data_IF_827077564446
#
_entry.id   IF_827077564446
#
_cell.length_a   1.000
_cell.length_b   1.000
_cell.length_c   1.000
_cell.angle_alpha   90.00
_cell.angle_beta   90.00
_cell.angle_gamma   90.00
#
_symmetry.space_group_name_H-M   'P 1'
#
loop_
_entity.id
_entity.type
_entity.pdbx_description
1 polymer ?
#
# COMPACT_ATOMS: atom_id res chain seq x y z
N UNK A 1 58.41 35.27 -4.98
CA UNK A 1 57.62 33.61 -4.35
C UNK A 1 56.10 33.58 -4.32
N UNK A 2 55.54 34.73 -3.50
CA UNK A 2 54.17 34.51 -3.86
C UNK A 2 53.09 34.71 -4.67
N UNK A 3 53.98 35.89 -5.93
CA UNK A 3 53.15 35.84 -7.34
C UNK A 3 53.26 33.90 -7.92
N UNK A 4 54.41 33.40 -7.52
CA UNK A 4 54.63 32.24 -8.33
C UNK A 4 53.50 31.45 -7.78
N UNK A 5 53.56 31.23 -6.51
CA UNK A 5 52.47 30.56 -5.36
C UNK A 5 50.57 30.93 -6.44
N UNK A 6 50.47 32.31 -6.27
CA UNK A 6 49.35 32.60 -6.65
C UNK A 6 49.13 31.94 -8.31
N UNK A 7 50.00 31.66 -9.27
CA UNK A 7 49.91 31.86 -10.57
C UNK A 7 49.70 30.42 -11.03
N UNK A 8 50.31 29.62 -10.04
CA UNK A 8 49.97 28.04 -9.92
C UNK A 8 48.72 27.74 -9.39
N UNK A 9 47.80 28.32 -8.32
CA UNK A 9 47.03 28.06 -7.68
C UNK A 9 46.09 28.05 -8.74
N UNK A 10 46.40 29.56 -9.56
CA UNK A 10 45.29 29.85 -10.71
C UNK A 10 45.34 29.17 -11.61
N UNK A 11 46.36 28.13 -12.00
CA UNK A 11 45.97 27.40 -13.55
C UNK A 11 45.69 26.16 -12.77
N UNK A 12 45.82 26.39 -11.39
CA UNK A 12 45.22 24.53 -10.84
C UNK A 12 44.05 24.22 -11.08
N UNK A 13 43.04 26.13 -10.70
CA UNK A 13 41.33 25.73 -10.84
C UNK A 13 41.12 25.94 -12.28
N UNK A 14 41.47 26.86 -13.30
CA UNK A 14 41.20 26.65 -14.13
C UNK A 14 41.16 25.16 -15.03
N UNK A 15 42.45 24.60 -14.80
CA UNK A 15 42.48 23.02 -15.23
C UNK A 15 41.29 22.09 -14.86
N UNK A 16 41.08 22.16 -13.19
CA UNK A 16 40.48 21.70 -12.61
C UNK A 16 38.79 21.76 -13.41
N UNK A 17 38.59 23.24 -13.45
CA UNK A 17 37.13 23.57 -14.32
C UNK A 17 37.16 23.45 -15.49
N UNK A 18 38.25 23.08 -16.63
CA UNK A 18 38.02 22.81 -18.05
C UNK A 18 37.91 20.93 -17.55
N UNK A 19 38.77 19.97 -16.88
CA UNK A 19 38.47 18.92 -16.29
C UNK A 19 37.08 18.61 -16.81
N UNK A 20 36.26 19.25 -15.02
CA UNK A 20 35.20 18.72 -14.95
C UNK A 20 34.21 19.35 -16.01
N UNK A 21 34.07 20.41 -17.03
CA UNK A 21 33.68 20.50 -17.99
C UNK A 21 33.19 19.68 -19.45
N UNK A 22 34.94 18.98 -19.17
CA UNK A 22 34.79 17.66 -20.29
C UNK A 22 34.11 16.74 -19.70
N UNK A 23 34.49 15.98 -18.28
CA UNK A 23 34.22 14.94 -17.57
C UNK A 23 32.94 15.19 -17.43
N UNK A 24 31.87 16.25 -16.86
CA UNK A 24 30.80 15.42 -16.67
C UNK A 24 29.73 15.46 -17.29
N UNK A 25 29.55 16.33 -18.27
CA UNK A 25 28.70 15.79 -19.62
C UNK A 25 29.09 14.80 -20.22
N UNK A 26 30.09 13.94 -20.29
CA UNK A 26 30.76 12.24 -20.91
C UNK A 26 30.10 11.47 -19.59
N UNK A 27 30.34 11.62 -18.23
CA UNK A 27 29.68 11.18 -17.27
C UNK A 27 27.94 11.30 -17.28
N UNK A 28 27.38 12.28 -17.13
CA UNK A 28 25.75 12.29 -17.46
C UNK A 28 25.51 11.82 -18.65
N UNK A 29 26.21 12.05 -19.77
CA UNK A 29 25.60 10.77 -21.38
C UNK A 29 25.88 9.63 -21.20
N UNK A 30 26.80 8.54 -20.00
CA UNK A 30 27.27 7.17 -19.70
C UNK A 30 26.11 6.94 -18.73
N UNK A 31 25.76 7.69 -18.03
CA UNK A 31 24.31 7.81 -16.80
C UNK A 31 23.45 7.73 -17.51
N UNK A 32 22.79 8.95 -18.08
CA UNK A 32 21.16 8.40 -18.84
C UNK A 32 21.11 7.65 -18.94
N UNK A 33 21.22 6.67 -19.86
CA UNK A 33 20.48 5.24 -20.15
C UNK A 33 20.09 4.44 -19.15
N UNK A 34 21.77 4.40 -18.20
CA UNK A 34 21.49 3.85 -17.22
C UNK A 34 20.14 3.80 -15.92
N UNK A 35 20.35 5.32 -16.18
CA UNK A 35 18.76 5.86 -14.85
C UNK A 35 17.66 5.57 -15.79
N UNK A 36 17.19 5.37 -17.10
CA UNK A 36 16.41 5.53 -18.24
C UNK A 36 15.82 3.80 -17.75
N UNK A 37 16.82 3.05 -17.21
CA UNK A 37 16.85 2.02 -17.19
C UNK A 37 16.11 1.31 -15.67
N UNK A 38 17.01 2.26 -14.87
CA UNK A 38 16.49 1.98 -13.62
C UNK A 38 14.83 2.34 -12.97
N UNK A 39 14.48 3.84 -14.12
CA UNK A 39 13.43 4.27 -14.18
C UNK A 39 11.86 3.27 -14.91
N UNK A 40 12.08 2.47 -15.39
CA UNK A 40 11.55 1.43 -16.41
C UNK A 40 11.87 0.32 -14.95
N UNK A 41 12.18 0.47 -13.92
CA UNK A 41 11.89 -0.72 -13.26
C UNK A 41 11.56 -0.42 -11.44
N UNK A 42 11.45 0.95 -11.59
CA UNK A 42 11.04 1.39 -10.68
C UNK A 42 9.28 0.08 -10.15
N UNK A 43 9.13 -0.45 -9.41
CA UNK A 43 8.03 -1.19 -9.38
C UNK A 43 6.56 -0.10 -8.99
N UNK A 44 5.62 -0.75 -9.75
CA UNK A 44 4.25 0.42 -9.40
C UNK A 44 3.94 0.46 -8.04
N UNK A 45 3.55 1.65 -7.89
CA UNK A 45 4.01 2.31 -6.28
C UNK A 45 1.93 1.75 -5.85
N UNK A 46 1.90 0.87 -6.33
CA UNK A 46 0.33 0.07 -5.82
C UNK A 46 0.86 -1.37 -4.86
N UNK A 47 1.74 -2.11 -6.20
CA UNK A 47 2.34 -3.05 -5.50
C UNK A 47 3.48 -2.87 -4.47
N UNK A 48 4.03 -1.86 -4.49
CA UNK A 48 4.96 -1.49 -3.24
C UNK A 48 3.81 -1.76 -2.42
N UNK A 49 2.74 -0.50 -2.01
CA UNK A 49 1.90 -0.74 -0.52
C UNK A 49 1.65 -2.07 -0.41
N UNK A 50 0.98 -2.91 -1.14
CA UNK A 50 -0.02 -3.78 -1.10
C UNK A 50 1.41 -4.67 -0.74
N UNK A 51 2.80 -4.78 -1.00
CA UNK A 51 3.55 -5.16 -0.08
C UNK A 51 3.57 -4.68 1.57
N UNK A 52 3.73 -3.75 1.87
CA UNK A 52 3.97 -2.82 3.03
C UNK A 52 2.80 -3.42 3.63
N UNK A 53 1.88 -3.37 3.38
CA UNK A 53 0.43 -3.76 4.15
C UNK A 53 0.33 -5.28 4.26
N UNK A 54 0.85 -6.08 3.75
CA UNK A 54 1.05 -7.63 3.84
C UNK A 54 2.13 -7.58 4.92
N UNK A 55 3.10 -7.24 4.65
CA UNK A 55 4.22 -7.15 5.45
C UNK A 55 3.68 -6.64 7.04
N UNK A 56 3.26 -5.72 7.19
CA UNK A 56 2.39 -5.02 8.17
C UNK A 56 1.29 -6.09 9.56
N UNK A 57 0.76 -6.60 8.24
CA UNK A 57 -0.37 -7.73 8.68
C UNK A 57 0.38 -8.48 9.43
N UNK A 58 1.52 -9.46 8.38
CA UNK A 58 2.60 -10.51 9.43
C UNK A 58 3.09 -10.04 10.19
N UNK A 59 3.47 -8.98 10.80
CA UNK A 59 4.03 -8.39 12.04
C UNK A 59 3.16 -8.07 13.37
N UNK A 60 1.99 -8.30 12.69
CA UNK A 60 0.97 -7.74 13.90
C UNK A 60 0.91 -9.28 15.07
N UNK A 61 0.46 -8.92 16.36
CA UNK A 61 0.35 -10.08 17.40
C UNK A 61 -1.04 -10.56 16.91
N UNK A 62 -1.61 -11.71 17.89
CA UNK A 62 -2.69 -11.90 17.34
C UNK A 62 -4.01 -11.27 17.67
N UNK A 63 -4.00 -10.25 18.75
CA UNK A 63 -4.92 -9.30 19.54
C UNK A 63 -5.29 -8.46 17.95
N UNK A 64 -3.88 -7.33 17.95
CA UNK A 64 -3.98 -6.70 16.75
C UNK A 64 -4.29 -7.63 15.19
N UNK A 65 -4.06 -8.59 14.77
CA UNK A 65 -4.49 -8.82 13.70
C UNK A 65 -5.81 -9.68 13.90
N UNK A 66 -6.61 -9.37 14.93
CA UNK A 66 -8.16 -9.75 15.27
C UNK A 66 -8.73 -8.41 15.34
N UNK A 67 -8.21 -7.33 15.58
CA UNK A 67 -8.79 -6.42 15.36
C UNK A 67 -9.06 -5.88 13.69
N UNK A 68 -8.02 -5.83 13.29
CA UNK A 68 -7.34 -5.70 11.43
C UNK A 68 -8.69 -6.70 10.78
N UNK A 69 -9.07 -7.80 11.18
CA UNK A 69 -10.03 -8.53 10.49
C UNK A 69 -11.30 -8.81 11.02
N UNK A 70 -11.55 -7.66 11.94
CA UNK A 70 -12.97 -7.52 12.50
C UNK A 70 -13.36 -6.15 11.71
N UNK A 71 -12.40 -5.27 11.05
CA UNK A 71 -12.28 -4.06 10.41
C UNK A 71 -12.76 -4.67 8.80
N UNK A 72 -11.79 -5.32 8.40
CA UNK A 72 -12.15 -5.68 7.06
C UNK A 72 -13.46 -6.69 6.96
N UNK A 73 -13.82 -7.31 8.36
CA UNK A 73 -15.36 -8.38 7.93
C UNK A 73 -16.10 -7.20 8.22
N UNK A 74 -16.00 -6.10 9.07
CA UNK A 74 -17.62 -5.29 8.92
C UNK A 74 -17.47 -4.28 7.36
N UNK A 75 -16.34 -4.14 6.32
CA UNK A 75 -16.53 -3.65 5.79
C UNK A 75 -16.99 -4.47 4.49
N UNK A 76 -16.67 -6.33 4.15
CA UNK A 76 -17.15 -6.94 3.72
C UNK A 76 -18.72 -6.97 3.76
N UNK A 77 -18.85 -6.88 5.01
CA UNK A 77 -20.77 -7.00 5.01
C UNK A 77 -21.58 -6.15 4.87
N UNK A 78 -20.68 -5.01 4.78
CA UNK A 78 -21.06 -3.75 4.21
C UNK A 78 -21.50 -3.92 2.26
N UNK A 79 -20.23 -4.13 1.94
CA UNK A 79 -20.22 -4.99 0.76
C UNK A 79 -21.67 -5.32 0.37
N UNK A 80 -21.49 -6.53 1.17
CA UNK A 80 -22.69 -7.65 0.97
C UNK A 80 -23.93 -7.18 0.95
N UNK A 81 -24.29 -6.60 2.01
CA UNK A 81 -25.54 -5.75 2.48
C UNK A 81 -25.57 -4.70 1.13
N UNK A 82 -25.23 -3.69 0.96
CA UNK A 82 -25.13 -2.98 -0.15
C UNK A 82 -25.15 -3.47 -1.53
N UNK A 83 -24.91 -4.37 -2.18
CA UNK A 83 -24.46 -5.16 -3.41
C UNK A 83 -25.00 -6.37 -3.57
N UNK A 84 -25.52 -6.90 -2.54
CA UNK A 84 -26.15 -8.25 -2.97
C UNK A 84 -24.72 -9.34 -2.94
N UNK A 85 -23.37 -8.94 -2.57
CA UNK A 85 -22.49 -9.87 -3.07
C UNK A 85 -21.41 -9.49 -3.51
N UNK A 86 -20.57 -10.19 -4.48
CA UNK A 86 -19.17 -9.91 -4.97
C UNK A 86 -19.84 -9.36 -6.05
N UNK A 87 -20.48 -10.90 -6.83
CA UNK A 87 -21.01 -10.58 -7.98
C UNK A 87 -22.07 -9.35 -8.31
N UNK A 88 -22.95 -9.16 -7.63
CA UNK A 88 -24.03 -7.88 -7.61
C UNK A 88 -22.85 -5.94 -7.59
N UNK A 89 -21.60 -6.41 -6.69
CA UNK A 89 -21.22 -5.67 -7.06
C UNK A 89 -20.26 -5.31 -8.25
N UNK A 90 -19.67 -6.50 -8.74
CA UNK A 90 -19.08 -6.35 -10.09
C UNK A 90 -20.11 -5.71 -11.02
N UNK A 91 -21.70 -6.39 -11.12
CA UNK A 91 -22.40 -5.91 -12.01
C UNK A 91 -23.25 -4.56 -11.66
N UNK A 92 -22.82 -3.85 -10.90
CA UNK A 92 -23.48 -2.40 -10.36
C UNK A 92 -22.91 -1.26 -11.46
N UNK A 93 -23.48 -0.37 -11.32
CA UNK A 93 -23.33 0.76 -12.10
C UNK A 93 -21.81 1.13 -11.98
N UNK A 94 -20.82 1.66 -12.71
CA UNK A 94 -19.52 1.76 -12.39
C UNK A 94 -19.42 3.37 -11.45
N UNK A 95 -20.70 4.50 -11.37
CA UNK A 95 -20.45 4.94 -10.81
C UNK A 95 -20.78 4.65 -9.41
N UNK A 96 -21.79 3.57 -9.04
CA UNK A 96 -21.89 3.26 -7.60
C UNK A 96 -20.85 2.50 -7.32
N UNK A 97 -20.15 2.23 -8.04
CA UNK A 97 -18.44 1.15 -6.98
C UNK A 97 -17.53 2.27 -6.91
N UNK A 98 -17.28 2.68 -7.83
CA UNK A 98 -16.47 4.49 -7.53
C UNK A 98 -16.70 4.85 -6.36
N UNK A 99 -18.15 5.72 -6.22
CA UNK A 99 -18.65 6.36 -5.18
C UNK A 99 -18.47 5.27 -4.13
N UNK A 100 -18.56 4.36 -3.69
CA UNK A 100 -18.41 2.96 -2.99
C UNK A 100 -16.80 3.06 -2.28
N UNK A 101 -15.47 2.90 -3.35
CA UNK A 101 -14.41 2.57 -2.98
C UNK A 101 -13.85 4.47 -2.73
N UNK A 102 -14.18 5.20 -3.24
CA UNK A 102 -13.76 6.96 -3.01
C UNK A 102 -14.45 6.86 -1.10
N UNK A 103 -15.52 6.49 -1.05
CA UNK A 103 -15.90 6.31 0.50
C UNK A 103 -14.69 6.07 1.15
N UNK A 104 -14.35 4.68 0.99
CA UNK A 104 -13.56 3.65 2.08
C UNK A 104 -11.84 4.78 1.92
N UNK A 105 -11.36 5.03 0.50
CA UNK A 105 -10.15 5.78 0.22
C UNK A 105 -9.78 7.01 1.18
N UNK A 106 -11.61 7.61 1.01
CA UNK A 106 -11.28 9.14 1.65
C UNK A 106 -11.11 8.56 3.62
N UNK A 107 -11.58 7.42 3.84
CA UNK A 107 -11.13 7.01 4.82
C UNK A 107 -9.78 6.91 5.54
N UNK A 108 -9.06 5.88 4.33
CA UNK A 108 -8.12 5.29 4.42
C UNK A 108 -6.63 6.64 4.52
N UNK A 109 -6.97 7.98 3.45
CA UNK A 109 -6.15 8.81 3.42
C UNK A 109 -6.32 9.52 4.62
N UNK A 110 -7.87 9.70 5.29
CA UNK A 110 -7.48 10.76 6.42
C UNK A 110 -6.76 9.93 7.70
N UNK A 111 -6.24 8.73 7.25
CA UNK A 111 -5.88 7.50 8.16
C UNK A 111 -4.42 7.33 8.36
N UNK A 112 -3.67 8.22 6.96
CA UNK A 112 -2.89 7.51 6.09
C UNK A 112 -1.72 7.50 6.98
N UNK A 113 -1.48 8.11 7.99
CA UNK A 113 -0.32 9.01 9.12
C UNK A 113 -0.10 7.81 9.66
N UNK A 114 -1.29 7.54 10.50
CA UNK A 114 -1.78 6.20 11.30
C UNK A 114 -1.24 4.67 10.96
N UNK A 115 -0.28 4.20 9.23
CA UNK A 115 -0.14 3.16 9.48
C UNK A 115 1.29 3.13 9.14
N UNK A 116 2.00 4.72 9.81
CA UNK A 116 3.55 4.29 10.18
C UNK A 116 3.63 4.73 11.61
N UNK A 117 2.57 4.04 12.18
CA UNK A 117 3.26 4.43 14.22
C UNK A 117 2.58 2.53 14.67
N UNK A 118 2.70 2.72 16.41
CA UNK A 118 2.26 1.92 16.60
C UNK A 118 0.20 1.59 16.81
N UNK A 119 -0.23 2.30 16.25
CA UNK A 119 -1.55 2.21 15.76
C UNK A 119 -2.32 2.04 14.37
N UNK A 120 -0.90 1.92 13.42
CA UNK A 120 -1.38 1.05 12.24
C UNK A 120 -2.39 0.20 12.19
N UNK A 121 -2.49 -0.76 13.44
CA UNK A 121 -4.19 -1.87 13.16
C UNK A 121 -5.35 -1.35 13.27
N UNK A 122 -5.15 -0.26 13.77
CA UNK A 122 -6.74 0.55 14.18
C UNK A 122 -6.96 0.87 12.39
N UNK A 123 -6.05 1.09 11.28
CA UNK A 123 -6.61 1.46 10.03
C UNK A 123 -6.61 -0.02 8.78
N UNK A 124 -5.49 -0.83 9.15
CA UNK A 124 -5.04 -1.48 8.43
C UNK A 124 -6.07 -2.03 7.90
N UNK A 125 -7.02 -3.10 8.72
CA UNK A 125 -8.24 -3.74 7.85
C UNK A 125 -8.88 -2.63 6.57
N UNK A 126 -9.08 -1.80 7.01
CA UNK A 126 -9.91 -1.07 6.19
C UNK A 126 -8.85 -0.63 4.72
N UNK A 127 -7.59 0.14 4.76
CA UNK A 127 -6.51 0.26 3.58
C UNK A 127 -6.15 -1.29 3.16
N UNK A 128 -6.00 -2.65 3.88
CA UNK A 128 -6.17 -3.29 2.80
C UNK A 128 -7.87 -4.13 2.23
N UNK A 129 -8.86 -3.74 2.86
CA UNK A 129 -9.83 -4.36 2.36
C UNK A 129 -10.12 -3.59 1.31
N UNK A 130 -9.39 -2.06 0.88
CA UNK A 130 -9.87 -1.00 -0.17
C UNK A 130 -8.64 -1.60 -1.44
N UNK A 131 -7.29 -1.82 -1.17
CA UNK A 131 -6.96 -2.36 -2.16
C UNK A 131 -7.29 -3.94 -3.08
N UNK A 132 -7.51 -4.92 -1.81
CA UNK A 132 -8.62 -5.93 -2.35
C UNK A 132 -9.98 -5.70 -2.90
N UNK A 133 -10.73 -4.28 -2.72
CA UNK A 133 -12.10 -4.02 -3.80
C UNK A 133 -11.19 -3.42 -4.73
N UNK A 134 -10.37 -2.61 -5.05
CA UNK A 134 -9.77 -2.19 -6.18
C UNK A 134 -9.61 -2.77 -7.45
N UNK A 135 -8.62 -4.31 -6.93
CA UNK A 135 -7.82 -5.55 -7.48
C UNK A 135 -9.35 -6.38 -8.23
N UNK A 136 -10.76 -6.12 -7.31
CA UNK A 136 -11.87 -6.49 -7.81
C UNK A 136 -12.19 -6.04 -8.76
N UNK A 137 -12.58 -5.02 -8.70
CA UNK A 137 -13.00 -4.01 -9.93
C UNK A 137 -11.60 -3.89 -11.17
N UNK A 138 -10.69 -4.02 -11.18
CA UNK A 138 -9.89 -4.28 -12.03
C UNK A 138 -9.67 -5.82 -12.68
N UNK A 139 -9.84 -6.54 -12.11
CA UNK A 139 -9.75 -8.26 -12.44
C UNK A 139 -8.50 -8.20 -12.19
N UNK A 140 -7.74 -7.52 -11.60
CA UNK A 140 -6.44 -7.41 -11.57
C UNK A 140 -6.15 -9.25 -10.65
N UNK A 141 -5.07 -10.20 -11.36
CA UNK A 141 -4.92 -11.45 -11.64
C UNK A 141 -3.25 -11.36 -11.11
N UNK A 142 -2.52 -10.21 -10.62
CA UNK A 142 -0.96 -10.11 -10.30
C UNK A 142 -0.52 -11.03 -9.36
N UNK A 143 0.05 -11.70 -9.60
CA UNK A 143 0.77 -12.48 -8.42
C UNK A 143 0.40 -11.58 -6.79
N UNK A 144 0.61 -10.02 -6.80
CA UNK A 144 0.45 -9.39 -5.27
C UNK A 144 -0.42 -9.22 -5.10
N UNK A 145 -1.65 -9.10 -6.29
CA UNK A 145 -3.46 -8.74 -6.32
C UNK A 145 -3.89 -10.36 -5.61
N UNK A 146 -3.63 -11.64 -5.91
CA UNK A 146 -3.82 -12.92 -5.43
C UNK A 146 -3.35 -13.16 -3.99
N UNK A 147 -2.22 -12.65 -3.37
CA UNK A 147 -1.82 -12.54 -1.88
C UNK A 147 -2.61 -11.48 -1.49
N UNK A 148 -2.48 -10.56 -1.80
CA UNK A 148 -3.78 -9.67 -0.77
C UNK A 148 -4.95 -10.52 -0.26
N UNK A 149 -5.39 -10.77 -1.68
CA UNK A 149 -6.79 -11.51 -1.57
C UNK A 149 -7.19 -12.42 -0.98
N UNK A 150 -5.99 -13.36 -1.02
CA UNK A 150 -6.06 -14.69 -0.01
C UNK A 150 -6.10 -14.14 1.50
N UNK A 151 -5.24 -12.86 1.77
CA UNK A 151 -5.23 -12.65 2.84
C UNK A 151 -6.18 -11.94 3.63
N UNK A 152 -6.78 -10.90 3.10
CA UNK A 152 -7.98 -10.08 3.64
C UNK A 152 -9.32 -11.48 3.58
N UNK A 153 -9.40 -12.61 2.61
CA UNK A 153 -10.43 -13.41 2.41
C UNK A 153 -10.28 -14.12 3.96
N UNK A 154 -8.73 -14.96 3.99
CA UNK A 154 -8.79 -15.55 5.46
C UNK A 154 -8.82 -14.50 6.93
N UNK A 155 -8.97 -13.21 6.45
CA UNK A 155 -8.81 -12.39 7.70
C UNK A 155 -10.63 -12.32 8.12
N UNK A 156 -11.71 -11.87 7.00
CA UNK A 156 -12.74 -11.48 6.94
C UNK A 156 -13.19 -13.12 7.84
N UNK A 157 -12.65 -14.49 7.23
CA UNK A 157 -13.56 -15.65 7.38
C UNK A 157 -13.19 -16.05 9.21
N UNK A 158 -12.52 -15.42 9.28
CA UNK A 158 -12.01 -15.67 11.14
C UNK A 158 -12.44 -14.81 11.79
N UNK A 159 -12.50 -13.55 11.16
CA UNK A 159 -13.31 -12.53 11.93
C UNK A 159 -15.08 -12.91 11.94
N UNK A 160 -15.49 -13.61 10.69
CA UNK A 160 -16.84 -14.25 10.94
C UNK A 160 -17.33 -15.28 11.71
N UNK A 161 -15.83 -15.93 12.06
CA UNK A 161 -16.01 -17.52 12.62
C UNK A 161 -16.03 -16.73 14.25
N UNK A 162 -15.53 -16.08 14.38
CA UNK A 162 -15.66 -15.28 16.07
C UNK A 162 -16.49 -14.28 16.73
N UNK A 163 -17.42 -13.88 15.51
CA UNK A 163 -18.76 -13.10 15.54
C UNK A 163 -19.40 -14.28 15.45
N UNK A 164 -19.72 -15.30 15.23
CA UNK A 164 -20.83 -16.37 15.12
C UNK A 164 -20.44 -16.92 16.54
N UNK A 165 -19.28 -17.32 16.79
CA UNK A 165 -18.82 -18.05 17.82
C UNK A 165 -19.71 -16.57 19.07
N UNK A 166 -19.17 -15.39 19.32
CA UNK A 166 -19.56 -14.88 20.38
C UNK A 166 -21.10 -14.41 20.64
N UNK A 167 -21.55 -14.41 19.21
CA UNK A 167 -23.03 -14.22 19.26
C UNK A 167 -24.02 -15.60 20.21
N UNK A 168 -22.78 -17.07 19.83
CA UNK A 168 -23.91 -18.53 20.35
C UNK A 168 -23.14 -18.28 21.94
N UNK A 169 -22.70 -17.75 22.27
CA UNK A 169 -22.24 -17.79 23.88
C UNK A 169 -23.49 -16.42 24.37
N UNK A 170 -23.87 -15.27 23.85
CA UNK A 170 -25.11 -14.42 24.74
C UNK A 170 -26.13 -15.14 24.44
N UNK A 171 -26.64 -15.96 23.49
CA UNK A 171 -27.88 -16.58 23.15
C UNK A 171 -27.53 -17.94 24.20
N UNK A 172 -26.95 -18.20 24.79
CA UNK A 172 -27.09 -19.12 25.80
C UNK A 172 -26.86 -18.68 27.14
N UNK A 173 -26.68 -17.49 27.72
CA UNK A 173 -26.60 -16.90 28.50
C UNK A 173 -28.11 -16.32 28.78
N UNK A 174 -29.05 -15.85 27.83
CA UNK A 174 -29.98 -15.67 27.83
C UNK A 174 -31.51 -16.51 28.32
N UNK A 175 -31.25 -17.99 27.74
CA UNK A 175 -32.19 -18.84 28.64
C UNK A 175 -32.20 -19.88 29.40
N UNK A 176 -30.87 -19.59 30.52
CA UNK A 176 -30.64 -20.09 31.74
C UNK A 176 -31.22 -19.21 32.57
#
# INVERSE_FOLDING_TARGET
>A
MRRILEASERAAVELTERAVAVILPAVQARLRPLLGRLARHQPDPEVVRCRQLVEMLSALDANRRDVVGDQAHLLWSALLERFGGVSGYLSAPVSDRDRYLQQIDAFVARYEEMLSTDRAHEVLGTALFAIYAHHLVRSDISPEAKVVGKDVVALIEEARKRSKARGSIVARDQVA
#
